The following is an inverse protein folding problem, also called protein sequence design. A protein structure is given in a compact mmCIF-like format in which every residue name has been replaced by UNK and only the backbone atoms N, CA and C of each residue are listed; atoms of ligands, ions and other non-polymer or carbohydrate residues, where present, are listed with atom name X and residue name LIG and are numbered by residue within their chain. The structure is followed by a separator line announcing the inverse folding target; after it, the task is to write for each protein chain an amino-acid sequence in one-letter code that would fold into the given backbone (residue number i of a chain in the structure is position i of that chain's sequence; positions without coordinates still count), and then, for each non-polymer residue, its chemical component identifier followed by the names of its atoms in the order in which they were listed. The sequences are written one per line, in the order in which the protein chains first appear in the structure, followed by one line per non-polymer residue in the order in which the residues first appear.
data_IF_433585748847
#
_entry.id   IF_433585748847
#
_cell.length_a   1.000
_cell.length_b   1.000
_cell.length_c   1.000
_cell.angle_alpha   90.00
_cell.angle_beta   90.00
_cell.angle_gamma   90.00
#
_symmetry.space_group_name_H-M   'P 1'
#
loop_
_entity.id
_entity.type
_entity.pdbx_description
1 polymer ?
#
# COMPACT_ATOMS: atom_id res chain seq x y z
N UNK A 1 0.06 10.14 19.82
CA UNK A 1 -1.08 11.32 19.06
C UNK A 1 -0.53 11.34 17.71
N UNK A 2 -2.36 11.27 16.73
CA UNK A 2 -2.04 12.30 15.68
C UNK A 2 -1.42 12.52 14.75
N UNK A 3 -0.15 12.75 14.08
CA UNK A 3 -0.23 13.95 13.13
C UNK A 3 -1.00 13.59 12.34
N UNK A 4 -1.33 13.02 11.75
CA UNK A 4 -2.83 13.23 10.65
C UNK A 4 -3.80 12.32 10.87
N UNK A 5 -4.97 12.91 10.57
CA UNK A 5 -6.90 12.42 10.65
C UNK A 5 -7.40 12.69 9.82
N UNK A 6 -7.52 12.00 9.02
CA UNK A 6 -8.94 11.76 7.78
C UNK A 6 -8.04 12.92 6.69
N UNK A 7 -7.85 14.02 6.24
CA UNK A 7 -7.76 14.43 5.49
C UNK A 7 -6.77 16.32 5.56
N UNK A 8 -6.23 15.99 7.07
CA UNK A 8 -5.74 17.16 8.07
C UNK A 8 -4.52 17.09 8.80
N UNK A 9 -3.44 17.75 9.00
CA UNK A 9 -2.49 17.58 9.66
C UNK A 9 -2.74 18.63 10.67
N UNK A 10 -2.38 18.24 12.09
CA UNK A 10 -2.28 18.54 13.52
C UNK A 10 -0.74 19.65 12.93
N UNK A 11 -1.33 20.81 12.96
CA UNK A 11 -0.63 21.98 13.19
C UNK A 11 0.34 22.23 14.46
N UNK A 12 0.25 21.37 15.46
CA UNK A 12 0.81 21.64 16.82
C UNK A 12 2.01 21.01 16.93
N UNK A 13 1.87 19.79 15.97
CA UNK A 13 3.21 19.15 15.45
C UNK A 13 4.10 19.26 14.11
N UNK A 14 2.97 19.62 13.39
CA UNK A 14 3.30 19.68 12.14
C UNK A 14 3.18 21.31 11.41
N UNK A 15 4.01 21.73 12.07
CA UNK A 15 3.56 23.30 11.24
C UNK A 15 4.63 23.64 10.15
N UNK A 16 5.14 22.47 9.93
CA UNK A 16 6.02 22.73 8.69
C UNK A 16 6.82 21.26 8.38
N UNK A 17 7.09 20.71 6.88
CA UNK A 17 7.50 19.66 6.16
C UNK A 17 8.58 19.02 7.26
N UNK A 18 9.90 19.85 7.61
CA UNK A 18 11.10 19.37 8.11
C UNK A 18 10.82 19.18 9.63
N UNK A 19 9.78 19.89 10.54
CA UNK A 19 9.54 19.50 11.85
C UNK A 19 8.67 18.40 12.15
N UNK A 20 7.21 18.03 10.79
CA UNK A 20 6.69 16.99 10.67
C UNK A 20 7.09 15.62 10.24
N UNK A 21 8.45 16.12 9.63
CA UNK A 21 9.24 14.25 9.48
C UNK A 21 10.19 14.41 10.61
N UNK A 22 10.51 15.02 11.46
CA UNK A 22 11.50 14.70 12.81
C UNK A 22 10.15 14.38 14.12
N UNK A 23 8.99 14.95 13.69
CA UNK A 23 8.35 14.60 15.24
C UNK A 23 7.32 13.18 14.63
N UNK A 24 7.41 12.71 13.60
CA UNK A 24 6.12 12.14 13.11
C UNK A 24 6.70 10.52 12.96
N UNK A 25 6.09 9.36 12.81
CA UNK A 25 6.76 8.28 12.61
C UNK A 25 5.79 7.12 11.39
N UNK A 26 5.81 6.87 10.59
CA UNK A 26 4.68 5.88 9.59
C UNK A 26 5.17 4.09 10.65
N UNK A 27 3.95 3.85 11.26
CA UNK A 27 3.80 2.79 11.73
C UNK A 27 3.56 1.54 11.13
N UNK A 28 3.51 0.36 11.77
CA UNK A 28 3.55 -0.65 10.84
C UNK A 28 2.07 -0.93 10.64
N UNK A 29 1.41 -1.91 9.71
CA UNK A 29 0.32 -2.26 8.96
C UNK A 29 -0.07 -3.66 9.66
N UNK A 30 -1.85 -3.73 9.85
CA UNK A 30 -2.61 -4.91 9.70
C UNK A 30 -2.79 -5.37 8.78
N UNK A 31 -2.52 -5.82 7.63
CA UNK A 31 -2.68 -5.79 6.43
C UNK A 31 -3.60 -6.33 5.79
N UNK A 32 -4.30 -7.68 7.33
CA UNK A 32 -5.93 -8.49 6.63
C UNK A 32 -6.78 -7.60 7.22
N UNK A 33 -6.66 -7.24 8.16
CA UNK A 33 -7.90 -6.28 9.14
C UNK A 33 -8.13 -4.92 8.52
N UNK A 34 -7.28 -4.38 8.31
CA UNK A 34 -7.31 -2.88 7.98
C UNK A 34 -7.50 -2.81 6.49
N UNK A 35 -6.66 -3.72 6.10
CA UNK A 35 -6.25 -3.44 4.34
C UNK A 35 -6.80 -4.34 3.32
N UNK A 36 -7.31 -5.43 4.10
CA UNK A 36 -8.38 -6.91 2.97
C UNK A 36 -6.87 -7.15 2.16
N UNK A 37 -5.37 -7.17 2.67
CA UNK A 37 -4.55 -7.37 2.29
C UNK A 37 -3.93 -8.51 2.60
N UNK A 38 -4.30 -9.95 1.83
CA UNK A 38 -3.85 -11.41 1.89
C UNK A 38 -3.05 -11.87 0.65
N UNK A 39 -2.16 -12.60 1.31
CA UNK A 39 -1.12 -14.12 0.67
C UNK A 39 -1.93 -15.51 1.03
N UNK A 40 -1.55 -16.17 -0.51
CA UNK A 40 -1.21 -17.56 0.03
C UNK A 40 -0.23 -17.93 -1.11
N UNK A 41 1.05 -18.61 -1.03
CA UNK A 41 1.89 -19.24 -1.80
C UNK A 41 2.70 -18.48 -2.37
N UNK A 42 2.04 -18.11 -3.81
CA UNK A 42 2.62 -16.58 -4.71
C UNK A 42 1.40 -15.83 -5.24
N UNK A 43 0.30 -16.15 -4.46
CA UNK A 43 -1.01 -15.56 -4.75
C UNK A 43 -1.06 -13.84 -4.20
N UNK A 44 -1.26 -13.04 -4.79
CA UNK A 44 -1.78 -11.65 -3.70
C UNK A 44 -2.91 -11.02 -3.79
N UNK A 45 -3.99 -11.34 -3.45
CA UNK A 45 -5.46 -10.81 -2.88
C UNK A 45 -5.29 -9.36 -2.65
N UNK A 46 -5.85 -8.44 -2.82
CA UNK A 46 -6.18 -6.64 -2.71
C UNK A 46 -7.38 -6.56 -2.67
N UNK A 47 -8.65 -6.71 -1.14
CA UNK A 47 -10.11 -6.36 -1.16
C UNK A 47 -9.93 -4.63 -1.56
N UNK A 48 -11.23 -4.47 -1.98
CA UNK A 48 -11.55 -3.47 -2.54
C UNK A 48 -11.72 -1.94 -1.33
N UNK A 49 -12.52 -2.79 -0.65
CA UNK A 49 -13.40 -1.86 0.53
C UNK A 49 -12.98 -2.43 2.37
N UNK A 50 -12.49 -1.96 3.27
CA UNK A 50 -11.68 -3.24 4.13
C UNK A 50 -12.18 -1.32 5.36
N UNK A 51 -13.52 -2.08 6.08
CA UNK A 51 -13.75 -0.93 7.06
C UNK A 51 -13.92 0.31 6.27
N UNK A 52 -13.42 1.92 6.99
CA UNK A 52 -13.47 2.96 6.29
C UNK A 52 -12.12 2.51 5.00
N UNK A 53 -11.56 1.79 5.12
CA UNK A 53 -10.12 1.57 4.02
C UNK A 53 -10.82 1.76 2.25
N UNK A 54 -10.14 2.36 1.42
CA UNK A 54 -10.55 1.92 0.34
C UNK A 54 -9.55 2.06 -0.50
N UNK A 55 -9.54 0.96 -1.02
CA UNK A 55 -7.82 0.31 -2.17
C UNK A 55 -7.04 0.41 -1.40
N UNK A 56 -5.72 -0.21 -2.23
CA UNK A 56 -4.57 -0.43 -1.64
C UNK A 56 -3.08 -0.43 -2.56
N UNK A 57 -2.14 -0.09 -2.24
CA UNK A 57 -1.02 -0.20 -3.14
C UNK A 57 0.43 -1.15 -2.15
N UNK A 58 1.03 -2.00 -3.08
CA UNK A 58 2.10 -2.98 -2.42
C UNK A 58 3.10 -2.23 -3.27
N UNK A 59 4.67 -2.97 -2.86
CA UNK A 59 5.67 -2.69 -3.59
C UNK A 59 6.31 -4.19 -3.46
N UNK A 60 6.95 -5.10 -4.52
CA UNK A 60 7.59 -6.12 -4.25
C UNK A 60 9.04 -5.89 -3.32
N UNK A 61 9.29 -6.76 -2.06
CA UNK A 61 10.23 -6.29 -1.42
C UNK A 61 11.17 -7.75 -2.11
N UNK A 62 12.54 -7.48 -1.71
CA UNK A 62 13.91 -8.44 -1.61
C UNK A 62 14.31 -8.96 -0.30
N UNK A 63 14.24 -8.06 0.48
CA UNK A 63 14.08 -8.27 2.21
C UNK A 63 13.23 -6.91 2.52
N UNK A 64 13.23 -7.29 4.02
CA UNK A 64 12.60 -5.98 4.90
C UNK A 64 12.92 -4.76 4.78
N UNK A 65 13.61 -4.13 4.07
CA UNK A 65 14.33 -3.09 4.01
C UNK A 65 14.63 -2.63 2.46
N UNK A 66 14.53 -3.64 1.36
CA UNK A 66 14.88 -3.45 0.12
C UNK A 66 13.76 -3.68 -1.06
N UNK A 67 13.10 -2.65 -1.33
CA UNK A 67 12.51 -3.27 -2.92
C UNK A 67 13.13 -4.27 -3.89
N UNK A 68 12.49 -5.24 -4.84
CA UNK A 68 13.01 -5.48 -5.70
C UNK A 68 13.33 -4.82 -6.70
N UNK A 69 14.54 -5.08 -7.44
CA UNK A 69 14.54 -4.44 -8.48
C UNK A 69 14.53 -5.22 -9.80
N UNK A 70 14.08 -5.02 -10.99
CA UNK A 70 13.54 -5.57 -12.13
C UNK A 70 14.76 -4.70 -12.93
N UNK A 71 15.64 -5.38 -13.86
CA UNK A 71 16.41 -5.13 -14.86
C UNK A 71 15.83 -6.11 -16.05
N UNK A 72 14.94 -5.17 -16.96
CA UNK A 72 13.77 -6.08 -17.23
C UNK A 72 13.85 -5.80 -19.05
N UNK A 73 14.86 -5.03 -19.33
CA UNK A 73 15.40 -4.43 -20.24
C UNK A 73 16.04 -6.06 -21.47
N UNK A 74 15.30 -6.27 -22.57
CA UNK A 74 15.56 -7.91 -23.46
C UNK A 74 14.79 -9.20 -22.53
N UNK A 75 14.39 -8.52 -21.57
CA UNK A 75 13.46 -9.77 -20.77
C UNK A 75 11.71 -9.80 -20.58
N UNK A 76 11.30 -10.83 -20.17
CA UNK A 76 9.84 -11.03 -20.03
C UNK A 76 9.44 -11.35 -19.00
N UNK A 77 7.84 -10.31 -17.99
CA UNK A 77 7.75 -10.58 -17.17
C UNK A 77 6.09 -11.14 -17.45
N UNK A 78 5.91 -12.09 -16.45
CA UNK A 78 4.69 -12.57 -16.93
C UNK A 78 3.73 -13.00 -15.33
N UNK A 79 2.75 -12.72 -15.57
CA UNK A 79 1.70 -12.76 -14.14
C UNK A 79 0.35 -13.41 -14.73
N UNK A 80 -0.07 -13.97 -13.64
CA UNK A 80 -1.78 -14.04 -14.19
C UNK A 80 -2.39 -13.62 -13.14
N UNK A 81 -3.76 -13.17 -13.38
CA UNK A 81 -4.83 -12.06 -13.01
C UNK A 81 -5.93 -12.57 -13.12
N UNK A 82 -6.41 -12.64 -12.16
CA UNK A 82 -8.32 -12.53 -12.10
C UNK A 82 -9.05 -11.50 -12.00
N UNK A 83 -9.93 -11.26 -12.59
CA UNK A 83 -10.60 -10.07 -12.20
C UNK A 83 -11.91 -10.19 -12.70
N UNK A 84 -12.35 -11.61 -12.15
CA UNK A 84 -13.69 -11.80 -11.93
C UNK A 84 -14.70 -10.99 -11.29
N UNK A 85 -14.30 -10.53 -9.97
CA UNK A 85 -14.84 -9.61 -9.13
C UNK A 85 -14.49 -8.44 -9.07
N UNK A 86 -13.93 -7.93 -10.87
CA UNK A 86 -13.47 -6.46 -10.72
C UNK A 86 -14.34 -5.51 -11.63
N UNK A 87 -15.36 -5.28 -11.16
CA UNK A 87 -16.17 -4.34 -11.57
C UNK A 87 -15.76 -3.09 -12.81
N UNK A 88 -16.37 -2.59 -13.65
CA UNK A 88 -16.53 -1.66 -14.07
C UNK A 88 -16.04 0.04 -13.17
N UNK A 89 -14.98 0.85 -13.26
CA UNK A 89 -14.89 1.71 -12.57
C UNK A 89 -14.07 1.45 -11.42
N UNK A 90 -13.51 0.26 -11.38
CA UNK A 90 -12.15 -0.40 -10.71
C UNK A 90 -11.14 -0.39 -11.29
N UNK A 91 -9.81 -0.63 -10.58
CA UNK A 91 -8.67 -0.66 -11.54
C UNK A 91 -7.76 -1.39 -10.79
N UNK A 92 -7.52 -3.05 -11.38
CA UNK A 92 -6.04 -3.43 -10.23
C UNK A 92 -4.96 -3.22 -11.26
N UNK A 93 -4.24 -2.54 -10.85
CA UNK A 93 -2.85 -2.23 -11.49
C UNK A 93 -1.55 -2.89 -10.81
N UNK A 94 -0.76 -3.43 -12.04
CA UNK A 94 0.19 -3.99 -12.04
C UNK A 94 1.76 -3.04 -12.88
#
# INVERSE_FOLDING_TARGET
TNCYTGNTWDASICPDATTCTSACAVDGADYSGTYGITTSGNALTLKFVTGSNIGSRTYLMDSETTYNKFDLLSQEFTFDVDVFELPCGLNGAL
#
